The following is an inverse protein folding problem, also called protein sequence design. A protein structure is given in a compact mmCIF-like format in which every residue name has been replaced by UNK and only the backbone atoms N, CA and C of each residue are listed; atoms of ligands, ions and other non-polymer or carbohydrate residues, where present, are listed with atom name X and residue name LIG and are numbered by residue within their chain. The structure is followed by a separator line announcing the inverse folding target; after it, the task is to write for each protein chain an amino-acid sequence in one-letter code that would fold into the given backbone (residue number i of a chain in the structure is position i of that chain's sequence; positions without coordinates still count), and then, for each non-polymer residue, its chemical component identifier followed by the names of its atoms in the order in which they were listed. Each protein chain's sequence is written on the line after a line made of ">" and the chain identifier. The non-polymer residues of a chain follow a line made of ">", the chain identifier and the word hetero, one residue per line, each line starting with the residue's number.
data_IF_471964931229
#
_entry.id   IF_471964931229
#
_cell.length_a   1.000
_cell.length_b   1.000
_cell.length_c   1.000
_cell.angle_alpha   90.00
_cell.angle_beta   90.00
_cell.angle_gamma   90.00
#
_symmetry.space_group_name_H-M   'P 1'
#
loop_
_entity.id
_entity.type
_entity.pdbx_description
1 polymer ?
#
# COMPACT_ATOMS: atom_id res chain seq x y z
N UNK A 1 18.61 8.50 6.85
CA UNK A 1 17.02 8.95 7.81
C UNK A 1 16.35 9.99 7.00
N UNK A 2 16.89 11.42 6.16
CA UNK A 2 15.87 12.10 5.64
C UNK A 2 15.57 11.77 4.25
N UNK A 3 15.99 10.57 3.77
CA UNK A 3 16.01 10.25 2.20
C UNK A 3 14.55 9.26 2.12
N UNK A 4 13.91 8.16 3.08
CA UNK A 4 13.14 7.48 3.15
C UNK A 4 11.91 8.53 2.84
N UNK A 5 11.33 9.53 3.61
CA UNK A 5 10.34 10.71 3.88
C UNK A 5 10.03 11.54 2.56
N UNK A 6 11.38 11.47 2.27
CA UNK A 6 11.31 12.07 0.64
C UNK A 6 10.65 11.71 -0.14
N UNK A 7 10.76 10.08 -0.20
CA UNK A 7 10.26 8.55 -1.32
C UNK A 7 8.83 8.58 -0.84
N UNK A 8 8.55 9.21 0.51
CA UNK A 8 6.73 8.99 0.40
C UNK A 8 6.29 10.46 0.16
N UNK A 9 7.27 11.66 0.74
CA UNK A 9 6.64 12.98 0.28
C UNK A 9 6.85 13.05 -1.07
N UNK A 10 7.58 12.47 -2.00
CA UNK A 10 7.97 12.87 -3.70
C UNK A 10 6.56 12.08 -3.96
N UNK A 11 6.30 11.15 -3.42
CA UNK A 11 4.85 10.21 -4.06
C UNK A 11 3.67 11.19 -3.17
N UNK A 12 3.79 11.60 -2.59
CA UNK A 12 2.72 12.42 -2.26
C UNK A 12 2.34 14.11 -2.76
N UNK A 13 3.90 14.89 -2.69
CA UNK A 13 4.01 16.01 -3.55
C UNK A 13 3.99 15.67 -5.08
N UNK A 14 4.38 14.78 -5.62
CA UNK A 14 3.93 14.42 -6.73
C UNK A 14 2.25 14.50 -7.37
N UNK A 15 1.61 14.08 -6.40
CA UNK A 15 0.37 14.45 -6.49
C UNK A 15 -0.10 15.79 -6.35
N UNK A 16 0.46 16.66 -5.71
CA UNK A 16 0.32 18.12 -5.97
C UNK A 16 0.32 18.84 -7.13
N UNK A 17 1.65 18.55 -7.87
CA UNK A 17 1.86 19.12 -9.39
C UNK A 17 1.16 18.38 -10.46
N UNK A 18 0.44 18.47 -11.09
CA UNK A 18 -0.77 18.39 -11.76
C UNK A 18 -0.30 17.48 -13.58
N UNK A 19 0.94 17.13 -13.18
CA UNK A 19 1.36 16.35 -14.76
C UNK A 19 1.60 15.05 -14.31
N UNK A 20 1.96 14.19 -13.49
CA UNK A 20 2.84 13.43 -12.69
C UNK A 20 1.74 12.29 -12.53
N UNK A 21 0.68 12.90 -11.96
CA UNK A 21 -0.23 11.99 -11.44
C UNK A 21 -1.33 11.26 -12.36
N UNK A 22 -1.23 11.86 -13.79
CA UNK A 22 -2.44 11.71 -14.42
C UNK A 22 -1.63 10.60 -15.16
N UNK A 23 -0.50 10.43 -15.37
CA UNK A 23 0.37 9.24 -15.67
C UNK A 23 0.36 8.30 -15.22
N UNK A 24 0.37 8.04 -13.75
CA UNK A 24 0.24 6.93 -12.97
C UNK A 24 -1.00 6.56 -12.77
N UNK A 25 -2.18 7.21 -12.20
CA UNK A 25 -3.63 6.98 -12.22
C UNK A 25 -3.98 6.66 -13.72
N UNK A 26 -3.60 7.26 -14.86
CA UNK A 26 -3.62 6.50 -16.09
C UNK A 26 -3.40 5.00 -16.08
N UNK A 27 -2.34 4.92 -15.74
CA UNK A 27 -1.31 4.00 -16.18
C UNK A 27 -2.52 2.63 -15.00
N UNK A 28 -2.80 2.96 -14.02
CA UNK A 28 -3.57 1.89 -13.04
C UNK A 28 -4.72 2.01 -13.85
N UNK A 29 -5.57 2.61 -14.22
CA UNK A 29 -7.00 2.74 -15.19
C UNK A 29 -6.80 2.06 -15.99
N UNK A 30 -5.71 2.14 -16.79
CA UNK A 30 -5.31 1.55 -18.06
C UNK A 30 -5.41 0.43 -17.33
N UNK A 31 -5.01 -0.58 -16.80
CA UNK A 31 -4.89 -1.61 -16.37
C UNK A 31 -6.17 -2.22 -16.05
N UNK A 32 -6.79 -1.52 -15.08
CA UNK A 32 -8.24 -1.99 -14.91
C UNK A 32 -9.15 -2.21 -16.32
N UNK A 33 -9.03 -1.78 -17.59
CA UNK A 33 -9.68 -1.48 -18.40
C UNK A 33 -8.76 -3.08 -19.54
N UNK A 34 -7.77 -3.16 -19.12
CA UNK A 34 -6.68 -4.24 -19.92
C UNK A 34 -7.06 -5.30 -18.63
N UNK A 35 -7.46 -5.16 -17.91
CA UNK A 35 -7.94 -6.78 -17.15
C UNK A 35 -9.28 -6.93 -17.21
N UNK A 36 -10.22 -5.61 -17.82
CA UNK A 36 -11.45 -5.98 -17.92
C UNK A 36 -11.79 -6.91 -19.23
N UNK A 37 -10.87 -6.71 -20.42
CA UNK A 37 -10.74 -6.80 -22.09
C UNK A 37 -10.47 -8.28 -21.75
N UNK A 38 -9.37 -9.15 -21.09
CA UNK A 38 -9.24 -10.09 -20.66
C UNK A 38 -9.87 -11.40 -20.34
N UNK A 39 -10.78 -10.99 -19.15
CA UNK A 39 -11.54 -11.64 -18.30
C UNK A 39 -12.93 -12.28 -18.93
N UNK A 40 -12.94 -12.38 -19.99
CA UNK A 40 -14.20 -13.44 -20.65
C UNK A 40 -13.77 -14.71 -20.62
N UNK A 41 -12.47 -15.60 -20.04
CA UNK A 41 -12.34 -16.53 -19.94
C UNK A 41 -11.68 -17.31 -18.90
N UNK A 42 -10.74 -16.45 -18.11
CA UNK A 42 -10.47 -16.80 -16.83
C UNK A 42 -11.04 -16.62 -15.77
N UNK A 43 -10.28 -18.09 -15.09
CA UNK A 43 -11.11 -18.36 -13.39
C UNK A 43 -10.97 -17.01 -12.31
N UNK A 44 -11.66 -16.56 -11.39
CA UNK A 44 -11.31 -15.45 -10.57
C UNK A 44 -10.53 -15.72 -10.14
N UNK A 45 -9.87 -16.99 -9.73
CA UNK A 45 -8.29 -17.35 -9.23
C UNK A 45 -7.34 -17.33 -9.77
N UNK A 46 -7.37 -17.09 -11.12
CA UNK A 46 -6.29 -16.57 -12.24
C UNK A 46 -6.34 -15.46 -12.15
N UNK A 47 -7.28 -14.16 -12.61
CA UNK A 47 -7.14 -12.78 -12.31
C UNK A 47 -6.73 -12.29 -11.01
N UNK A 48 -7.11 -13.26 -10.25
CA UNK A 48 -6.47 -12.18 -8.73
C UNK A 48 -4.84 -12.69 -8.77
N UNK A 49 -4.29 -13.92 -9.13
CA UNK A 49 -2.99 -14.38 -9.28
C UNK A 49 -2.24 -12.92 -10.34
N UNK A 50 -3.04 -13.09 -11.51
CA UNK A 50 -1.90 -12.21 -12.30
C UNK A 50 -2.05 -10.54 -11.72
N UNK A 51 -3.22 -10.35 -11.02
CA UNK A 51 -3.07 -8.86 -9.91
C UNK A 51 -2.51 -8.82 -8.85
N UNK A 52 -1.72 -9.92 -8.13
CA UNK A 52 -1.17 -9.85 -7.36
C UNK A 52 0.50 -9.98 -7.68
N UNK A 53 0.56 -10.15 -8.44
CA UNK A 53 2.16 -10.55 -9.63
C UNK A 53 2.13 -8.77 -10.19
N UNK A 54 1.41 -8.34 -10.62
CA UNK A 54 1.43 -6.83 -11.19
C UNK A 54 1.80 -6.12 -9.62
N UNK A 55 0.81 -5.92 -9.01
CA UNK A 55 1.00 -5.43 -7.44
C UNK A 55 1.86 -5.46 -7.18
N UNK A 56 2.10 -6.59 -7.00
CA UNK A 56 3.49 -6.55 -6.36
C UNK A 56 5.41 -5.73 -6.60
N UNK A 57 4.90 -6.22 -7.99
CA UNK A 57 6.34 -5.81 -9.21
C UNK A 57 5.57 -3.95 -9.32
N UNK A 58 4.65 -3.65 -8.93
CA UNK A 58 4.64 -2.37 -9.04
C UNK A 58 4.62 -1.52 -7.53
N UNK A 59 4.22 -2.02 -6.99
CA UNK A 59 4.85 -1.63 -5.13
C UNK A 59 6.90 -1.89 -5.02
N UNK A 60 6.97 -2.73 -5.34
CA UNK A 60 8.71 -3.07 -5.39
C UNK A 60 9.10 -2.03 -6.22
N UNK A 61 8.84 -1.83 -7.84
CA UNK A 61 9.19 -0.76 -8.30
C UNK A 61 9.34 0.55 -8.31
N UNK A 62 8.22 0.81 -7.00
CA UNK A 62 7.73 2.49 -6.82
C UNK A 62 8.22 2.82 -5.55
N UNK A 63 8.37 1.45 -4.23
CA UNK A 63 8.48 1.76 -2.92
C UNK A 63 9.23 0.92 -2.33
N UNK A 64 10.37 0.55 -2.92
CA UNK A 64 11.12 -0.40 -2.65
C UNK A 64 12.01 -0.24 -1.17
N UNK A 65 12.04 1.25 -0.79
CA UNK A 65 12.78 1.39 0.13
C UNK A 65 11.65 1.53 1.45
N UNK A 66 10.34 0.95 1.59
CA UNK A 66 9.51 0.55 2.84
C UNK A 66 8.30 -0.61 2.55
N UNK A 67 8.57 -1.24 0.97
CA UNK A 67 7.55 -2.19 0.68
C UNK A 67 8.31 -3.42 1.02
N UNK A 68 7.75 -4.03 1.69
CA UNK A 68 8.36 -5.22 2.60
C UNK A 68 7.60 -6.61 1.91
N UNK A 69 7.02 -6.76 0.54
CA UNK A 69 6.54 -7.65 0.00
C UNK A 69 4.82 -7.77 0.64
N UNK A 70 4.45 -8.92 0.33
CA UNK A 70 3.33 -9.70 0.28
C UNK A 70 2.22 -10.99 1.14
N UNK A 71 1.65 -10.95 1.68
CA UNK A 71 1.32 -12.63 1.90
C UNK A 71 -0.04 -12.75 1.16
N UNK A 72 -0.78 -13.99 0.88
CA UNK A 72 -1.98 -14.13 -0.08
C UNK A 72 -2.04 -15.98 -0.19
N UNK A 73 -3.50 -15.89 0.33
CA UNK A 73 -3.83 -16.95 0.38
C UNK A 73 -5.11 -17.14 -0.50
N UNK A 74 -6.02 -17.97 -0.05
CA UNK A 74 -7.41 -18.20 -0.53
C UNK A 74 -8.65 -17.45 -0.19
N UNK A 75 -8.35 -16.72 0.81
CA UNK A 75 -9.14 -15.85 1.76
C UNK A 75 -8.88 -14.21 1.65
N UNK A 76 -7.30 -13.92 1.80
CA UNK A 76 -7.21 -12.48 1.15
C UNK A 76 -5.98 -12.64 0.61
N UNK A 77 -5.37 -11.12 0.67
CA UNK A 77 -4.31 -10.60 0.89
C UNK A 77 -3.40 -9.69 1.62
N UNK A 78 -2.41 -9.51 1.93
CA UNK A 78 -1.76 -8.94 3.57
C UNK A 78 -0.91 -8.12 2.20
N UNK A 79 -0.60 -6.92 2.25
CA UNK A 79 0.43 -5.84 1.35
C UNK A 79 1.39 -5.25 2.96
N UNK A 80 2.45 -5.55 3.16
CA UNK A 80 3.28 -5.58 4.18
C UNK A 80 4.68 -4.39 4.05
N UNK A 81 4.30 -3.28 4.61
CA UNK A 81 5.10 -1.83 4.68
C UNK A 81 5.90 -1.86 5.56
N UNK A 82 7.51 -1.61 5.85
CA UNK A 82 8.19 -1.14 6.77
C UNK A 82 8.43 -0.48 6.97
N UNK A 83 8.77 0.42 7.85
CA UNK A 83 9.54 2.49 7.73
C UNK A 83 10.40 1.98 8.84
N UNK A 84 11.48 3.14 8.87
CA UNK A 84 12.32 3.04 10.37
C UNK A 84 12.20 4.47 10.84
N UNK A 85 11.12 4.75 11.77
CA UNK A 85 10.95 6.12 12.42
C UNK A 85 9.86 6.89 11.45
N UNK A 86 8.89 6.23 11.10
CA UNK A 86 7.83 6.98 10.58
C UNK A 86 6.90 7.28 12.08
N UNK A 87 6.54 6.63 12.54
CA UNK A 87 5.53 6.74 13.57
C UNK A 87 5.78 8.25 14.40
N UNK A 88 7.31 8.79 14.63
CA UNK A 88 7.46 9.61 14.99
C UNK A 88 7.24 10.62 14.35
N UNK A 89 7.55 11.25 12.92
CA UNK A 89 6.83 11.27 12.84
C UNK A 89 5.63 12.23 11.75
N UNK A 90 5.09 10.86 12.19
CA UNK A 90 3.50 11.60 11.70
C UNK A 90 2.76 11.59 12.77
N UNK A 91 3.61 11.15 14.27
CA UNK A 91 2.99 11.35 15.80
C UNK A 91 3.24 13.18 15.75
N UNK A 92 4.33 13.69 15.03
CA UNK A 92 4.75 15.46 15.49
C UNK A 92 4.04 15.94 14.18
N UNK A 93 3.50 15.88 12.50
CA UNK A 93 3.05 16.26 12.06
C UNK A 93 1.93 15.84 11.62
N UNK A 94 0.74 16.40 11.99
CA UNK A 94 -0.62 16.38 11.46
C UNK A 94 -0.64 16.64 9.90
N UNK A 95 -0.72 17.41 9.14
CA UNK A 95 -0.69 17.44 7.77
C UNK A 95 -0.26 15.94 6.80
N UNK A 96 1.02 15.24 7.23
CA UNK A 96 1.88 14.28 7.18
C UNK A 96 0.84 13.01 7.29
N UNK A 97 0.12 12.68 8.67
CA UNK A 97 -0.16 11.87 9.08
C UNK A 97 -1.65 11.40 8.00
N UNK A 98 -2.19 12.98 7.71
CA UNK A 98 -3.61 12.79 7.02
C UNK A 98 -3.18 12.38 5.44
N UNK A 99 -2.57 12.91 5.18
CA UNK A 99 -1.52 12.38 3.85
C UNK A 99 -1.21 10.93 3.90
N UNK A 100 -0.29 10.24 4.86
CA UNK A 100 -0.68 9.06 4.71
C UNK A 100 -1.94 8.04 5.03
N UNK A 101 -2.72 8.69 5.50
CA UNK A 101 -4.01 7.92 5.48
C UNK A 101 -4.45 8.04 4.46
N UNK A 102 -4.62 8.86 4.00
CA UNK A 102 -5.32 8.98 2.50
C UNK A 102 -5.19 7.95 1.77
N UNK A 103 -3.60 8.42 1.60
CA UNK A 103 -2.81 7.44 0.39
C UNK A 103 -3.52 5.82 0.85
N UNK A 104 -2.56 5.49 1.81
CA UNK A 104 -2.96 4.21 2.23
C UNK A 104 -4.41 3.65 2.11
N UNK A 105 -5.45 4.32 2.11
CA UNK A 105 -7.05 3.68 2.01
C UNK A 105 -7.23 4.02 0.64
N UNK A 106 -6.01 4.75 -0.35
CA UNK A 106 -6.28 4.80 -1.64
C UNK A 106 -5.98 3.69 -2.10
N UNK A 107 -4.63 3.61 -2.04
CA UNK A 107 -3.82 1.99 -2.47
C UNK A 107 -4.69 0.63 -1.63
N UNK A 108 -5.10 0.72 -0.72
CA UNK A 108 -6.11 -0.68 -0.36
C UNK A 108 -7.30 -0.56 -1.25
N UNK A 109 -8.12 0.33 -1.39
CA UNK A 109 -8.87 0.46 -2.65
C UNK A 109 -8.50 -0.01 -3.70
N UNK A 110 -7.85 0.57 -4.49
CA UNK A 110 -7.46 0.05 -5.90
C UNK A 110 -6.72 -1.23 -5.69
N UNK A 111 -6.16 -1.60 -4.88
CA UNK A 111 -5.64 -3.27 -4.86
C UNK A 111 -6.73 -4.25 -4.36
N UNK A 112 -8.22 -4.20 -3.91
CA UNK A 112 -9.63 -3.98 -3.74
C UNK A 112 -10.08 -4.91 -5.04
N UNK A 113 -10.21 -3.20 -5.98
CA UNK A 113 -10.78 -3.31 -7.12
C UNK A 113 -9.78 -4.39 -8.57
N UNK A 114 -8.16 -4.22 -8.10
CA UNK A 114 -7.68 -5.02 -9.39
C UNK A 114 -7.84 -6.47 -9.16
N UNK A 115 -8.10 -6.66 -7.56
CA UNK A 115 -8.24 -8.44 -7.02
C UNK A 115 -9.88 -8.96 -7.41
N UNK A 116 -10.61 -7.42 -7.74
CA UNK A 116 -11.87 -8.21 -7.20
C UNK A 116 -12.11 -8.69 -5.79
N UNK A 117 -12.17 -7.84 -4.92
CA UNK A 117 -12.23 -8.74 -3.68
C UNK A 117 -13.56 -8.36 -3.17
N UNK A 118 -14.27 -9.66 -2.29
CA UNK A 118 -15.25 -9.73 -2.35
C UNK A 118 -15.61 -9.88 -0.35
N UNK A 119 -16.60 -9.97 -0.30
CA UNK A 119 -16.93 -10.55 1.24
C UNK A 119 -16.01 -11.73 1.89
N UNK A 120 -15.18 -12.74 0.46
CA UNK A 120 -14.84 -13.80 0.87
C UNK A 120 -12.89 -14.08 0.70
N UNK A 121 -12.67 -12.63 0.40
CA UNK A 121 -11.40 -12.08 -0.11
C UNK A 121 -11.26 -10.70 0.07
N UNK A 122 -10.38 -10.77 1.29
CA UNK A 122 -9.82 -9.46 2.40
C UNK A 122 -8.54 -8.92 1.60
N UNK A 123 -8.48 -7.50 1.74
CA UNK A 123 -7.43 -6.69 1.26
C UNK A 123 -7.08 -5.80 2.16
N UNK A 124 -5.49 -6.51 3.12
CA UNK A 124 -5.18 -5.96 4.33
C UNK A 124 -4.07 -5.03 3.88
N UNK A 125 -3.68 -4.21 4.32
CA UNK A 125 -2.34 -3.22 4.53
C UNK A 125 -1.86 -3.37 5.53
N UNK A 126 -0.75 -3.39 5.98
CA UNK A 126 -0.17 -3.60 7.43
C UNK A 126 1.05 -2.34 7.30
N UNK A 127 1.52 -1.82 8.29
CA UNK A 127 2.81 -0.90 8.18
C UNK A 127 3.14 -1.22 9.63
N UNK A 128 4.46 -1.68 9.69
CA UNK A 128 5.45 -2.19 11.02
C UNK A 128 6.64 -1.22 10.65
N UNK A 129 6.55 -0.42 11.86
CA UNK A 129 7.98 0.42 12.96
C UNK A 129 8.61 -0.61 13.12
N UNK A 130 10.49 -0.16 12.46
CA UNK A 130 11.49 -1.20 13.28
C UNK A 130 12.40 -0.20 13.70
N UNK A 131 12.46 -0.70 14.52
CA UNK A 131 13.46 0.44 15.80
C UNK A 131 14.77 -0.26 16.08
N UNK A 132 16.04 0.01 16.49
CA UNK A 132 17.14 -1.06 16.88
C UNK A 132 17.18 -0.33 18.60
N UNK A 133 17.20 -1.21 19.55
CA UNK A 133 17.80 -1.18 21.10
C UNK A 133 19.26 -2.15 21.02
N UNK A 134 20.22 -1.43 21.16
CA UNK A 134 21.95 -2.08 21.15
C UNK A 134 22.00 -2.86 20.17
N UNK A 135 21.80 -4.42 20.27
CA UNK A 135 21.92 -5.38 19.34
C UNK A 135 20.70 -6.28 18.53
N UNK A 136 19.51 -5.77 19.22
CA UNK A 136 18.43 -6.21 19.18
C UNK A 136 17.30 -5.55 18.33
N UNK A 137 16.57 -6.29 17.40
CA UNK A 137 15.45 -5.39 16.56
C UNK A 137 14.54 -5.85 16.71
N UNK A 138 13.62 -4.94 16.81
CA UNK A 138 12.36 -4.47 17.29
C UNK A 138 11.22 -4.34 15.92
N UNK A 139 9.82 -5.10 16.16
CA UNK A 139 9.63 -4.16 14.92
C UNK A 139 7.59 -4.27 15.67
N UNK A 140 7.64 -2.96 15.01
CA UNK A 140 5.85 -2.78 15.28
C UNK A 140 4.86 -2.70 14.72
N UNK A 141 3.83 -3.62 14.71
CA UNK A 141 2.82 -3.41 13.86
C UNK A 141 2.20 -1.64 13.86
N UNK A 142 2.06 -0.53 13.55
CA UNK A 142 0.97 0.74 14.24
C UNK A 142 0.55 1.12 13.35
N UNK A 143 -0.19 0.40 12.15
CA UNK A 143 -1.26 0.87 11.22
C UNK A 143 -1.77 -0.40 10.32
N UNK A 144 -2.68 -0.75 10.96
CA UNK A 144 -3.40 -1.42 9.58
C UNK A 144 -4.71 -1.02 8.76
N UNK A 145 -4.72 -1.59 7.61
CA UNK A 145 -6.44 -1.25 7.30
C UNK A 145 -6.52 -2.59 6.24
N UNK A 146 -8.03 -2.63 6.46
CA UNK A 146 -8.64 -3.69 6.16
C UNK A 146 -10.08 -4.01 5.32
N UNK A 147 -9.94 -4.03 3.98
CA UNK A 147 -10.60 -3.79 3.19
C UNK A 147 -11.54 -2.22 3.02
N UNK A 148 -11.01 -1.10 2.83
CA UNK A 148 -10.76 0.18 3.09
C UNK A 148 -11.10 0.46 4.44
N UNK A 149 -11.06 0.08 5.14
CA UNK A 149 -11.18 0.44 6.84
C UNK A 149 -10.29 0.56 7.72
N UNK A 150 -9.31 1.27 8.74
CA UNK A 150 -8.44 1.46 9.61
C UNK A 150 -9.04 0.62 10.70
N UNK A 151 -8.49 -0.43 10.80
CA UNK A 151 -9.01 -1.32 11.80
C UNK A 151 -7.95 -1.26 13.12
N UNK A 152 -6.19 -0.76 12.85
CA UNK A 152 -5.63 -0.28 13.47
C UNK A 152 -4.74 0.78 13.73
N UNK A 153 -4.51 1.27 14.92
CA UNK A 153 -3.88 2.63 14.75
C UNK A 153 -3.32 2.80 16.28
N UNK A 154 -1.89 3.04 16.42
CA UNK A 154 -1.18 3.65 17.28
C UNK A 154 -0.41 4.59 17.41
N UNK A 155 -0.73 5.12 16.76
CA UNK A 155 -0.48 6.88 16.22
C UNK A 155 -1.22 7.40 17.60
N UNK A 156 -0.14 7.92 18.47
CA UNK A 156 -0.86 8.89 19.69
C UNK A 156 -1.36 9.92 18.83
N UNK A 157 -2.20 10.71 19.13
CA UNK A 157 -3.03 11.95 18.85
C UNK A 157 -3.95 12.45 19.46
#
# INVERSE_FOLDING_TARGET
>A
MKKILISLLLGATMLTTGCTQAKDIEKINNIENKVEENIGEKSLKETRKDGIGYIDSFLKSNLSDCYDGYYADKNGITLKFVDDGIVELLEADEELYEKFVELNLNVCKKVTSILRADENYHVCVTYTDRHKEGDKTFTNTFFVIVDGEITYNAIKR
#
